data_IF_855613807669
#
_entry.id   IF_855613807669
#
_cell.length_a   1.000
_cell.length_b   1.000
_cell.length_c   1.000
_cell.angle_alpha   90.00
_cell.angle_beta   90.00
_cell.angle_gamma   90.00
#
_symmetry.space_group_name_H-M   'P 1'
#
loop_
_entity.id
_entity.type
_entity.pdbx_description
1 polymer ?
#
# COMPACT_ATOMS: atom_id res chain seq x y z
N UNK A 1 5.00 11.13 23.66
CA UNK A 1 3.87 10.03 23.37
C UNK A 1 2.46 11.08 23.03
N UNK A 2 1.83 10.85 22.27
CA UNK A 2 0.45 11.32 22.36
C UNK A 2 -0.84 11.07 21.82
N UNK A 3 -2.14 11.47 22.21
CA UNK A 3 -3.02 10.71 21.83
C UNK A 3 -3.80 10.55 20.69
N UNK A 4 -3.88 10.35 19.63
CA UNK A 4 -4.37 10.95 18.26
C UNK A 4 -6.22 10.43 18.19
N UNK A 5 -6.61 9.77 19.30
CA UNK A 5 -8.04 9.57 19.26
C UNK A 5 -8.37 11.08 19.55
N UNK A 6 -9.45 10.93 18.57
CA UNK A 6 -10.35 11.75 18.34
C UNK A 6 -9.63 13.68 18.11
N UNK A 7 -8.82 13.43 17.71
CA UNK A 7 -7.94 14.49 17.12
C UNK A 7 -8.61 15.22 16.46
N UNK A 8 -9.86 14.56 15.15
CA UNK A 8 -10.05 15.23 14.25
C UNK A 8 -11.42 15.37 14.42
N UNK A 9 -12.30 16.65 14.65
CA UNK A 9 -12.74 17.56 15.06
C UNK A 9 -14.03 18.46 14.69
N UNK A 10 -13.42 18.36 13.32
CA UNK A 10 -14.41 19.38 12.20
C UNK A 10 -15.23 18.11 11.62
N UNK A 11 -16.56 19.10 11.39
CA UNK A 11 -17.26 18.61 10.25
C UNK A 11 -17.01 18.91 8.96
N UNK A 12 -15.84 19.32 8.59
CA UNK A 12 -15.25 20.22 7.51
C UNK A 12 -15.34 18.61 6.50
N UNK A 13 -14.91 18.49 5.14
CA UNK A 13 -14.87 17.93 4.24
C UNK A 13 -13.67 17.61 3.61
N UNK A 14 -12.67 16.74 3.07
CA UNK A 14 -11.77 17.00 2.30
C UNK A 14 -11.96 16.25 1.10
N UNK A 15 -11.68 17.10 -0.29
CA UNK A 15 -11.96 16.31 -1.14
C UNK A 15 -10.55 15.88 -1.81
N UNK A 16 -10.54 14.23 -2.11
CA UNK A 16 -9.73 13.15 -2.39
C UNK A 16 -9.96 13.08 -4.15
N UNK A 17 -8.25 12.98 -4.65
CA UNK A 17 -8.78 12.64 -6.20
C UNK A 17 -7.92 11.49 -6.35
N UNK A 18 -8.65 10.54 -7.16
CA UNK A 18 -7.76 9.45 -7.44
C UNK A 18 -7.25 9.64 -8.78
N UNK A 19 -6.04 8.94 -9.06
CA UNK A 19 -5.35 8.97 -10.30
C UNK A 19 -4.99 7.63 -10.78
N UNK A 20 -4.75 7.08 -11.44
CA UNK A 20 -4.63 5.73 -11.98
C UNK A 20 -4.13 5.82 -13.56
N UNK A 21 -3.03 5.69 -14.02
CA UNK A 21 -2.73 6.07 -15.09
C UNK A 21 -3.29 4.37 -16.31
N UNK A 22 -2.75 4.69 -17.44
CA UNK A 22 -2.82 2.95 -18.25
C UNK A 22 -1.62 2.30 -17.64
N UNK A 23 -1.79 0.92 -17.81
CA UNK A 23 -0.33 0.49 -17.54
C UNK A 23 0.11 0.68 -19.12
N UNK A 24 1.88 0.87 -18.94
CA UNK A 24 2.57 1.08 -19.57
C UNK A 24 3.76 -0.04 -20.26
N UNK A 25 3.72 -1.20 -19.05
CA UNK A 25 4.73 -2.23 -19.61
C UNK A 25 3.91 -3.87 -18.89
N UNK A 26 4.48 -4.70 -19.52
CA UNK A 26 3.67 -6.25 -19.37
C UNK A 26 4.80 -7.32 -19.87
N UNK A 27 4.97 -7.79 -18.40
CA UNK A 27 6.22 -9.13 -18.96
C UNK A 27 5.31 -10.59 -20.04
N UNK A 28 4.61 -10.47 -20.22
CA UNK A 28 3.36 -11.47 -20.73
C UNK A 28 2.75 -11.07 -22.10
N UNK A 29 2.48 -9.94 -22.08
CA UNK A 29 1.62 -9.30 -23.06
C UNK A 29 0.47 -9.70 -23.22
N UNK A 30 -0.12 -10.08 -21.65
CA UNK A 30 -1.65 -10.41 -21.81
C UNK A 30 -2.75 -10.00 -22.10
N UNK A 31 -2.63 -8.36 -22.43
CA UNK A 31 -3.41 -7.69 -23.02
C UNK A 31 -3.70 -7.67 -24.64
N UNK A 32 -2.51 -8.15 -25.43
CA UNK A 32 -2.39 -8.38 -26.43
C UNK A 32 -2.87 -9.89 -26.78
N UNK A 33 -3.11 -10.83 -26.25
CA UNK A 33 -3.08 -12.23 -26.63
C UNK A 33 -4.43 -12.77 -25.74
N UNK A 34 -5.02 -12.33 -24.79
CA UNK A 34 -6.71 -12.09 -24.52
C UNK A 34 -7.03 -11.18 -24.41
N UNK A 35 -7.73 -10.76 -25.92
CA UNK A 35 -8.38 -9.42 -26.72
C UNK A 35 -9.68 -9.61 -25.68
N UNK A 36 -10.41 -10.36 -25.46
CA UNK A 36 -11.33 -10.63 -24.73
C UNK A 36 -11.51 -10.04 -23.88
N UNK A 37 -10.72 -9.67 -22.85
CA UNK A 37 -10.68 -9.46 -21.81
C UNK A 37 -9.47 -8.07 -21.52
N UNK A 38 -9.81 -7.42 -22.53
CA UNK A 38 -8.76 -6.05 -22.61
C UNK A 38 -9.35 -5.05 -21.57
N UNK A 39 -10.47 -5.12 -21.04
CA UNK A 39 -11.56 -4.23 -20.47
C UNK A 39 -10.32 -4.35 -18.86
N UNK A 40 -10.03 -5.50 -18.59
CA UNK A 40 -9.10 -6.02 -17.53
C UNK A 40 -8.00 -5.00 -17.13
N UNK A 41 -7.16 -4.65 -18.58
CA UNK A 41 -6.23 -3.94 -18.22
C UNK A 41 -6.33 -2.16 -18.60
N UNK A 42 -7.35 -1.84 -19.59
CA UNK A 42 -7.70 -0.08 -19.66
C UNK A 42 -8.41 0.49 -18.07
N UNK A 43 -7.40 0.36 -16.92
CA UNK A 43 -8.33 0.49 -15.62
C UNK A 43 -8.30 1.93 -15.36
N UNK A 44 -9.33 2.57 -14.81
CA UNK A 44 -9.70 3.65 -14.52
C UNK A 44 -10.30 4.11 -13.10
N UNK A 45 -9.87 4.74 -12.33
CA UNK A 45 -10.35 4.97 -10.90
C UNK A 45 -11.86 5.04 -10.87
N UNK A 46 -12.52 4.31 -10.30
CA UNK A 46 -14.39 4.37 -10.11
C UNK A 46 -14.88 5.53 -9.87
N UNK A 47 -13.74 6.30 -9.24
CA UNK A 47 -14.61 7.68 -8.79
C UNK A 47 -13.39 8.62 -8.78
N UNK A 48 -13.08 9.14 -9.55
CA UNK A 48 -12.15 9.92 -9.80
C UNK A 48 -11.71 11.00 -8.75
N UNK A 49 -13.01 11.68 -8.34
CA UNK A 49 -12.75 12.81 -7.19
C UNK A 49 -14.02 11.81 -6.26
N UNK A 50 -13.54 12.27 -4.84
CA UNK A 50 -14.57 11.68 -3.48
C UNK A 50 -14.46 12.65 -2.35
N UNK A 51 -15.48 13.42 -2.12
CA UNK A 51 -15.66 14.08 -0.91
C UNK A 51 -15.42 13.09 0.38
N UNK A 52 -14.90 13.34 1.31
CA UNK A 52 -14.81 12.27 2.52
C UNK A 52 -14.65 13.15 3.84
N UNK A 53 -15.48 13.09 4.83
CA UNK A 53 -15.35 13.67 5.83
C UNK A 53 -14.29 13.34 6.76
N UNK A 54 -13.95 14.78 7.07
CA UNK A 54 -12.65 14.79 7.80
C UNK A 54 -12.31 13.14 9.15
N UNK A 55 -13.96 13.20 9.55
CA UNK A 55 -13.42 11.45 10.51
C UNK A 55 -13.28 10.76 9.87
N UNK A 56 -13.54 10.38 8.69
CA UNK A 56 -13.34 9.06 7.72
C UNK A 56 -11.46 8.80 7.98
N UNK A 57 -10.30 9.91 8.13
CA UNK A 57 -9.56 9.68 8.13
C UNK A 57 -9.05 9.14 10.21
N UNK A 58 -9.06 9.03 10.56
CA UNK A 58 -9.61 8.28 11.75
C UNK A 58 -9.26 6.71 11.60
N UNK A 59 -9.63 6.30 10.71
CA UNK A 59 -9.05 5.21 9.74
C UNK A 59 -7.54 4.99 9.62
N UNK A 60 -6.87 5.68 9.66
CA UNK A 60 -5.55 5.36 9.82
C UNK A 60 -5.24 5.93 11.33
N UNK A 61 -5.69 5.73 12.37
CA UNK A 61 -5.38 6.42 13.62
C UNK A 61 -4.92 5.27 14.63
N UNK A 62 -4.27 5.31 15.58
CA UNK A 62 -3.98 4.07 16.70
C UNK A 62 -4.90 4.57 17.60
N UNK A 63 -5.61 3.08 18.20
CA UNK A 63 -6.43 3.12 19.41
C UNK A 63 -5.77 3.44 20.60
N UNK A 64 -4.92 3.41 21.09
CA UNK A 64 -3.90 3.50 22.44
C UNK A 64 -3.01 5.14 21.91
N UNK A 65 -2.53 5.73 23.01
CA UNK A 65 -1.06 6.47 22.77
C UNK A 65 0.04 5.68 22.32
N UNK A 66 0.44 7.14 21.19
CA UNK A 66 1.92 6.28 20.63
C UNK A 66 2.99 7.40 20.69
N UNK A 67 4.67 7.04 20.64
CA UNK A 67 5.00 7.52 20.80
C UNK A 67 5.78 7.46 19.09
N UNK A 68 6.75 8.53 18.73
CA UNK A 68 7.47 8.77 17.49
C UNK A 68 8.24 6.97 17.29
N UNK A 69 7.85 6.59 16.32
CA UNK A 69 8.54 5.28 15.44
C UNK A 69 7.45 4.32 16.27
N UNK A 70 6.28 4.32 16.99
CA UNK A 70 5.87 2.69 17.25
C UNK A 70 4.94 2.92 15.86
N UNK A 71 5.29 1.23 15.83
CA UNK A 71 3.56 1.03 14.69
C UNK A 71 2.81 0.27 15.15
N UNK A 72 1.90 0.46 14.27
CA UNK A 72 0.14 -0.20 14.64
C UNK A 72 -0.69 -0.53 13.66
N UNK A 73 -1.58 -1.60 13.87
CA UNK A 73 -2.28 -2.15 12.61
C UNK A 73 -3.26 -0.81 12.34
N UNK A 74 -4.33 -1.33 11.20
CA UNK A 74 -4.73 -0.27 10.86
C UNK A 74 -6.02 -1.53 10.32
N UNK A 75 -7.29 -0.67 10.81
CA UNK A 75 -8.54 -1.78 10.49
C UNK A 75 -8.80 -1.70 8.74
N UNK A 76 -8.54 -2.46 8.40
CA UNK A 76 -8.38 -2.71 7.20
C UNK A 76 -10.43 -2.20 6.52
N UNK A 77 -11.12 -2.65 6.95
CA UNK A 77 -12.62 -2.57 6.59
C UNK A 77 -12.81 -0.56 6.93
N UNK A 78 -11.89 -0.19 7.44
CA UNK A 78 -12.41 1.41 7.89
C UNK A 78 -11.53 1.82 6.61
N UNK A 79 -10.22 1.16 5.74
CA UNK A 79 -9.54 1.58 5.00
C UNK A 79 -10.05 1.91 3.51
N UNK A 80 -10.59 0.39 3.18
CA UNK A 80 -11.54 -0.48 2.26
C UNK A 80 -12.35 1.11 1.47
N UNK A 81 -13.05 1.87 2.17
CA UNK A 81 -13.93 3.12 1.72
C UNK A 81 -12.87 3.33 0.83
N UNK A 82 -11.61 4.05 0.93
CA UNK A 82 -10.39 4.70 0.51
C UNK A 82 -10.25 4.13 -0.90
N UNK A 83 -9.88 2.77 -0.41
CA UNK A 83 -9.16 1.85 -1.90
C UNK A 83 -10.35 1.76 -2.73
N UNK A 84 -11.74 1.78 -2.55
CA UNK A 84 -13.25 1.50 -3.56
C UNK A 84 -13.28 2.85 -4.39
N UNK A 85 -12.38 4.22 -4.43
CA UNK A 85 -12.20 5.23 -4.61
C UNK A 85 -11.53 4.60 -6.14
N UNK A 86 -10.57 3.83 -6.30
CA UNK A 86 -9.94 2.93 -7.30
C UNK A 86 -10.90 2.25 -8.01
N UNK A 87 -11.49 1.09 -7.33
CA UNK A 87 -12.14 -0.42 -7.73
C UNK A 87 -12.93 -0.15 -6.98
N UNK A 88 -14.66 -0.51 -6.97
CA UNK A 88 -15.49 -1.16 -6.12
C UNK A 88 -15.08 -2.66 -5.74
N UNK A 89 -14.14 -3.40 -6.26
CA UNK A 89 -13.63 -4.61 -5.86
C UNK A 89 -12.97 -4.67 -4.90
N UNK A 90 -12.48 -3.77 -4.55
CA UNK A 90 -11.40 -3.99 -3.27
C UNK A 90 -11.64 -4.41 -2.16
N UNK A 91 -10.51 -5.20 -1.74
CA UNK A 91 -10.73 -5.82 -0.60
C UNK A 91 -9.13 -6.21 0.31
N UNK A 92 -8.76 -6.83 1.11
CA UNK A 92 -8.00 -6.61 2.17
C UNK A 92 -7.96 -7.98 2.31
N UNK A 93 -8.86 -9.23 1.93
CA UNK A 93 -8.42 -10.57 2.19
C UNK A 93 -7.46 -11.05 0.62
N UNK A 94 -6.64 -10.85 0.99
CA UNK A 94 -5.48 -11.71 -0.33
C UNK A 94 -5.41 -12.71 -0.73
N UNK A 95 -5.73 -13.26 -1.69
CA UNK A 95 -4.85 -14.48 -2.00
C UNK A 95 -3.77 -15.60 -1.56
N UNK A 96 -2.61 -14.40 -2.03
CA UNK A 96 -1.11 -14.49 -1.77
C UNK A 96 -0.52 -13.56 -1.69
N UNK A 97 0.58 -13.48 -0.64
CA UNK A 97 1.03 -12.12 0.04
C UNK A 97 1.32 -12.36 1.42
N UNK A 98 1.31 -10.96 2.34
CA UNK A 98 0.96 -11.23 3.15
C UNK A 98 0.54 -10.24 3.69
N UNK A 99 -0.82 -10.34 4.47
CA UNK A 99 -1.94 -9.58 4.69
C UNK A 99 -1.55 -8.40 5.73
N UNK A 100 -2.54 -7.34 5.96
CA UNK A 100 -2.40 -5.89 6.67
C UNK A 100 -2.27 -5.15 6.11
N UNK A 101 -2.49 -4.06 6.96
CA UNK A 101 -2.53 -3.03 6.52
C UNK A 101 -1.36 -2.00 8.45
N UNK A 102 -0.50 -1.70 8.31
CA UNK A 102 -0.24 -0.73 9.52
C UNK A 102 0.30 0.60 9.56
N UNK A 103 0.58 1.49 10.83
CA UNK A 103 0.71 2.87 10.52
C UNK A 103 1.78 2.88 10.99
N UNK A 104 2.94 4.13 10.65
CA UNK A 104 3.73 4.54 12.12
C UNK A 104 3.67 5.96 12.46
N UNK A 105 4.20 6.42 12.95
CA UNK A 105 4.28 7.56 13.93
C UNK A 105 5.01 8.07 13.34
N UNK A 106 5.61 8.83 12.12
CA UNK A 106 7.37 9.11 12.10
C UNK A 106 7.69 10.50 12.35
N UNK A 107 6.59 11.60 12.48
CA UNK A 107 6.90 12.42 13.69
C UNK A 107 5.85 13.32 14.35
N UNK A 108 6.49 14.18 15.25
CA UNK A 108 5.60 13.88 16.37
C UNK A 108 6.20 16.08 16.43
N UNK A 109 5.63 17.26 16.39
CA UNK A 109 5.24 18.54 17.20
C UNK A 109 4.63 19.10 18.07
N UNK A 110 4.72 20.05 18.50
CA UNK A 110 3.28 20.11 19.45
C UNK A 110 2.17 20.39 18.81
N UNK A 111 2.08 20.70 17.29
CA UNK A 111 0.66 21.43 16.53
C UNK A 111 0.87 20.79 15.45
N UNK A 112 1.66 19.23 14.56
CA UNK A 112 0.75 18.94 13.64
C UNK A 112 2.11 17.32 14.23
N UNK A 113 1.06 16.01 13.54
CA UNK A 113 2.00 14.74 13.51
C UNK A 113 1.59 13.91 12.36
N UNK A 114 3.13 13.57 11.93
CA UNK A 114 3.21 13.02 10.49
C UNK A 114 3.15 11.60 10.54
N UNK A 115 1.84 10.83 9.75
CA UNK A 115 1.76 9.51 10.02
C UNK A 115 2.15 8.77 8.45
N UNK A 116 3.11 7.58 8.30
CA UNK A 116 3.49 6.84 7.30
C UNK A 116 2.48 5.67 7.46
N UNK A 117 2.15 4.75 6.47
CA UNK A 117 1.66 3.63 6.46
C UNK A 117 1.69 2.94 5.48
N UNK A 118 1.57 1.70 5.29
CA UNK A 118 1.28 0.58 4.37
C UNK A 118 0.20 -0.12 4.38
N UNK A 119 -0.14 -0.41 3.34
CA UNK A 119 -1.69 -1.37 3.32
C UNK A 119 -1.53 -2.18 1.65
N UNK A 120 -1.49 -3.69 2.28
CA UNK A 120 -1.75 -4.49 1.47
C UNK A 120 -3.37 -5.19 1.01
N UNK A 121 -3.68 -5.11 -0.45
CA UNK A 121 -5.20 -4.77 -0.89
C UNK A 121 -5.05 -5.44 -2.13
N UNK A 122 -6.09 -6.16 -2.45
CA UNK A 122 -5.93 -6.50 -3.85
C UNK A 122 -7.61 -6.08 -4.57
N UNK A 123 -8.16 -5.91 -5.85
CA UNK A 123 -9.10 -5.76 -6.50
C UNK A 123 -9.43 -6.83 -7.18
N UNK A 124 -10.73 -7.37 -7.17
CA UNK A 124 -11.62 -8.06 -7.56
C UNK A 124 -11.96 -7.45 -8.96
N UNK A 125 -11.85 -7.90 -10.22
CA UNK A 125 -11.92 -7.07 -11.17
C UNK A 125 -13.12 -7.74 -11.64
N UNK A 126 -12.94 -9.14 -12.02
CA UNK A 126 -14.31 -9.95 -12.60
C UNK A 126 -14.56 -11.43 -12.02
N UNK A 127 -15.21 -11.76 -12.26
CA UNK A 127 -15.88 -13.16 -11.96
C UNK A 127 -16.44 -13.59 -13.25
N UNK A 128 -16.39 -15.49 -13.46
CA UNK A 128 -16.60 -16.32 -14.50
C UNK A 128 -17.05 -17.20 -13.75
N UNK A 129 -17.96 -18.69 -14.38
CA UNK A 129 -18.31 -19.61 -14.30
C UNK A 129 -16.88 -20.10 -14.51
N UNK A 130 -16.82 -21.42 -13.85
CA UNK A 130 -15.95 -22.37 -13.93
C UNK A 130 -16.10 -22.88 -15.27
N UNK A 131 -15.16 -23.61 -16.33
CA UNK A 131 -15.33 -24.05 -17.47
C UNK A 131 -16.30 -25.66 -17.06
N UNK A 132 -17.42 -25.59 -18.13
CA UNK A 132 -18.67 -26.73 -17.42
C UNK A 132 -17.90 -27.82 -17.48
N UNK A 133 -16.51 -28.50 -17.59
CA UNK A 133 -16.11 -29.77 -17.43
C UNK A 133 -15.11 -29.34 -16.04
N UNK A 134 -15.33 -28.72 -15.24
CA UNK A 134 -15.04 -28.46 -14.20
C UNK A 134 -16.10 -28.04 -13.07
N UNK A 135 -17.27 -27.82 -13.55
CA UNK A 135 -18.45 -27.22 -12.32
C UNK A 135 -18.86 -28.87 -11.83
N UNK A 136 -19.33 -28.55 -10.44
CA UNK A 136 -19.61 -29.56 -9.90
C UNK A 136 -21.16 -29.50 -9.52
N UNK A 137 -21.80 -28.19 -9.57
CA UNK A 137 -22.98 -27.73 -10.17
C UNK A 137 -23.20 -26.13 -10.86
N UNK A 138 -24.46 -25.50 -11.25
CA UNK A 138 -24.73 -24.39 -11.66
C UNK A 138 -23.70 -23.07 -10.64
N UNK A 139 -24.06 -23.25 -9.67
CA UNK A 139 -23.26 -22.29 -8.91
C UNK A 139 -21.55 -22.18 -8.66
N UNK A 140 -20.98 -22.99 -9.53
CA UNK A 140 -19.59 -23.20 -9.53
C UNK A 140 -18.64 -21.83 -10.20
N UNK A 141 -19.28 -20.30 -10.01
CA UNK A 141 -18.65 -19.45 -10.58
C UNK A 141 -17.47 -19.07 -9.36
N UNK A 142 -16.30 -19.42 -10.06
CA UNK A 142 -14.60 -18.93 -9.08
C UNK A 142 -13.97 -18.41 -10.00
N UNK A 143 -14.01 -18.59 -10.94
CA UNK A 143 -12.78 -17.66 -12.26
C UNK A 143 -12.50 -16.30 -11.63
N UNK A 144 -11.90 -15.70 -10.73
CA UNK A 144 -11.82 -14.17 -10.89
C UNK A 144 -10.45 -13.77 -11.23
N UNK A 145 -11.08 -12.98 -11.97
CA UNK A 145 -9.57 -11.61 -12.29
C UNK A 145 -9.55 -10.99 -11.41
N UNK A 146 -8.41 -10.44 -11.44
CA UNK A 146 -7.25 -9.52 -9.93
C UNK A 146 -6.83 -8.89 -10.36
N UNK A 147 -6.43 -7.48 -9.47
CA UNK A 147 -5.41 -6.91 -9.60
C UNK A 147 -4.70 -6.79 -8.51
N UNK A 148 -3.78 -7.01 -8.63
CA UNK A 148 -2.91 -7.17 -7.23
C UNK A 148 -1.79 -6.40 -7.07
N UNK A 149 -1.81 -5.12 -5.99
CA UNK A 149 -1.21 -4.19 -6.29
C UNK A 149 -0.10 -4.87 -5.45
N UNK A 150 1.43 -4.27 -5.55
CA UNK A 150 2.53 -5.21 -4.48
C UNK A 150 2.80 -4.68 -3.24
N UNK A 151 2.10 -3.39 -3.04
CA UNK A 151 1.53 -2.42 -1.88
C UNK A 151 0.95 -1.03 -2.06
N UNK A 152 0.21 -0.76 -1.19
CA UNK A 152 0.22 1.04 -1.12
C UNK A 152 0.87 1.21 0.10
N UNK A 153 1.70 2.51 -0.41
CA UNK A 153 2.54 3.35 0.53
C UNK A 153 1.69 5.02 0.79
N UNK A 154 1.18 5.04 1.65
CA UNK A 154 1.00 6.84 2.21
C UNK A 154 1.23 7.18 3.01
N UNK A 155 0.70 8.10 3.12
CA UNK A 155 1.08 9.60 4.35
C UNK A 155 -0.04 10.13 5.27
N UNK A 156 -0.31 10.90 5.82
CA UNK A 156 -1.23 11.47 6.46
C UNK A 156 -0.33 12.65 7.42
N UNK A 157 -0.77 13.82 7.28
CA UNK A 157 -0.23 15.18 8.16
C UNK A 157 -1.80 15.45 8.37
N UNK A 158 -1.31 15.60 9.81
CA UNK A 158 -2.78 16.45 10.87
C UNK A 158 -2.07 17.39 11.17
N UNK A 159 -2.57 18.66 11.61
CA UNK A 159 -2.69 19.46 12.41
C UNK A 159 -3.59 19.13 13.74
N UNK A 160 -3.06 19.23 14.73
CA UNK A 160 -3.55 19.10 16.09
C UNK A 160 -4.29 19.62 16.69
N UNK A 161 -3.70 20.85 16.38
CA UNK A 161 -4.49 22.33 17.37
C UNK A 161 -5.64 22.39 16.91
N UNK A 162 -6.35 22.63 15.39
CA UNK A 162 -7.31 22.64 14.70
C UNK A 162 -7.85 21.17 14.27
N UNK A 163 -7.02 20.46 14.57
CA UNK A 163 -8.24 19.03 14.41
C UNK A 163 -8.25 18.70 12.17
N UNK A 164 -7.37 19.00 11.85
CA UNK A 164 -7.97 19.03 10.01
C UNK A 164 -6.63 18.13 9.72
N UNK A 165 -7.20 17.37 8.19
CA UNK A 165 -5.69 16.86 7.78
C UNK A 165 -5.38 18.18 6.66
N UNK A 166 -3.78 18.24 6.82
CA UNK A 166 -3.27 18.93 6.04
C UNK A 166 -2.86 18.46 4.66
N UNK A 167 -2.70 17.38 4.52
CA UNK A 167 -2.04 16.23 3.46
C UNK A 167 -2.04 14.88 3.32
N UNK A 168 -2.73 14.47 2.17
CA UNK A 168 -3.21 12.79 2.59
C UNK A 168 -2.41 12.41 1.38
N UNK A 169 -1.51 11.34 1.32
CA UNK A 169 -1.38 10.38 0.00
C UNK A 169 -1.74 9.30 -0.07
N UNK A 170 -1.73 8.13 -0.80
CA UNK A 170 -2.19 6.60 -0.87
C UNK A 170 -1.41 6.31 -2.31
N UNK A 171 -0.74 5.58 -2.63
CA UNK A 171 0.05 5.41 -3.87
C UNK A 171 0.48 4.57 -4.06
N UNK A 172 0.70 3.47 -5.42
CA UNK A 172 1.90 2.16 -5.18
C UNK A 172 3.24 2.94 -5.28
N UNK A 173 4.33 2.59 -4.63
CA UNK A 173 5.43 3.02 -4.58
C UNK A 173 6.23 3.00 -5.93
N UNK A 174 7.36 3.62 -6.00
CA UNK A 174 7.91 3.72 -7.42
C UNK A 174 8.77 2.35 -7.40
N UNK A 175 8.22 1.77 -8.52
CA UNK A 175 8.97 0.25 -9.00
C UNK A 175 9.02 -0.02 -10.44
N UNK A 176 9.71 -0.95 -10.95
CA UNK A 176 9.40 -1.57 -12.13
C UNK A 176 8.63 -1.64 -12.39
N UNK A 177 8.10 -2.96 -11.34
CA UNK A 177 6.63 -3.87 -11.91
C UNK A 177 6.19 -3.63 -10.64
N UNK A 178 4.76 -3.21 -10.68
CA UNK A 178 4.00 -2.99 -9.27
C UNK A 178 2.55 -3.58 -8.87
N UNK A 179 1.97 -4.19 -9.95
CA UNK A 179 1.09 -5.11 -10.22
C UNK A 179 1.02 -5.95 -10.48
N UNK A 180 0.45 -7.06 -10.06
CA UNK A 180 0.28 -8.53 -10.94
C UNK A 180 -1.23 -8.18 -11.19
N UNK A 181 -1.46 -8.63 -12.74
CA UNK A 181 -2.98 -8.86 -12.99
C UNK A 181 -2.91 -10.32 -13.34
N UNK A 182 -4.33 -10.96 -12.65
CA UNK A 182 -4.84 -11.98 -12.89
C UNK A 182 -5.61 -12.16 -14.11
N UNK A 183 -5.87 -12.95 -15.18
CA UNK A 183 -6.54 -13.36 -16.56
C UNK A 183 -7.37 -14.50 -15.98
N UNK A 184 -8.20 -14.83 -15.58
CA UNK A 184 -9.04 -16.21 -15.15
C UNK A 184 -7.56 -17.21 -15.78
N UNK A 185 -6.91 -17.36 -14.90
CA UNK A 185 -5.89 -18.59 -14.52
C UNK A 185 -4.43 -18.21 -15.30
N UNK A 186 -3.77 -16.83 -16.33
CA UNK A 186 -2.89 -16.54 -16.56
C UNK A 186 -2.53 -15.51 -15.60
N UNK A 187 -1.27 -14.98 -15.43
CA UNK A 187 -0.61 -13.83 -14.79
C UNK A 187 0.10 -13.40 -15.62
N UNK A 188 0.52 -11.93 -15.43
CA UNK A 188 1.13 -11.09 -15.80
C UNK A 188 1.18 -9.87 -14.70
N UNK A 189 2.63 -9.27 -15.00
CA UNK A 189 3.35 -8.73 -14.16
C UNK A 189 3.44 -7.10 -15.16
N UNK A 190 2.55 -6.34 -14.52
CA UNK A 190 2.63 -4.84 -15.18
C UNK A 190 3.17 -3.48 -14.01
N UNK A 191 3.27 -2.74 -14.94
CA UNK A 191 3.48 -1.40 -14.26
C UNK A 191 2.42 0.01 -14.72
N UNK A 192 2.11 0.00 -13.58
CA UNK A 192 0.98 1.41 -13.45
C UNK A 192 1.86 2.51 -13.22
N UNK A 193 2.24 3.65 -14.05
CA UNK A 193 3.04 4.71 -13.93
C UNK A 193 2.60 5.53 -12.51
N UNK A 194 1.45 5.62 -12.32
CA UNK A 194 0.58 6.37 -11.37
C UNK A 194 -0.47 5.65 -11.29
N UNK A 195 -0.79 5.33 -9.52
CA UNK A 195 -1.82 4.98 -9.15
C UNK A 195 -1.86 5.49 -7.90
N UNK A 196 -3.00 6.48 -7.56
CA UNK A 196 -2.39 7.54 -6.53
C UNK A 196 -4.04 8.19 -6.08
N UNK A 197 -4.23 8.28 -5.01
CA UNK A 197 -4.59 9.51 -4.26
C UNK A 197 -4.58 10.43 -3.50
N UNK A 198 -4.57 11.39 -3.65
CA UNK A 198 -4.05 12.40 -2.76
C UNK A 198 -5.33 13.84 -2.62
N UNK A 199 -4.76 14.43 -1.46
CA UNK A 199 -5.62 15.54 -1.17
C UNK A 199 -4.84 16.31 -0.41
N UNK A 200 -4.70 17.59 -0.78
CA UNK A 200 -3.72 19.07 -0.09
C UNK A 200 -4.49 20.00 0.25
N UNK A 201 -4.40 20.11 1.53
CA UNK A 201 -5.44 21.28 2.12
C UNK A 201 -5.52 22.52 2.52
N UNK A 202 -3.89 22.68 3.27
CA UNK A 202 -3.30 23.71 3.87
C UNK A 202 -2.27 24.42 4.26
N UNK A 203 -0.96 23.21 4.12
CA UNK A 203 0.53 23.81 4.33
C UNK A 203 1.43 22.72 4.11
N UNK A 204 2.63 23.07 3.24
CA UNK A 204 4.00 22.41 3.07
C UNK A 204 4.81 21.88 3.86
N UNK A 205 4.68 20.52 3.93
CA UNK A 205 5.15 19.61 5.15
C UNK A 205 6.88 20.37 5.88
N UNK A 206 7.62 21.14 4.40
CA UNK A 206 8.80 21.83 4.70
C UNK A 206 9.39 22.56 5.45
N UNK A 207 7.82 22.99 5.63
CA UNK A 207 8.49 24.43 6.83
C UNK A 207 7.91 23.93 8.52
N UNK A 208 7.62 22.89 8.64
CA UNK A 208 7.13 22.30 9.91
C UNK A 208 8.78 22.14 10.86
N UNK A 209 8.81 22.58 11.95
CA UNK A 209 9.89 22.25 12.75
C UNK A 209 9.51 20.85 13.96
N UNK A 210 9.86 19.99 13.41
CA UNK A 210 9.79 18.73 14.33
C UNK A 210 10.08 18.28 15.62
N UNK A 211 9.56 18.61 16.47
CA UNK A 211 9.86 18.24 17.89
C UNK A 211 10.83 16.79 18.33
N UNK A 212 10.19 15.53 17.47
CA UNK A 212 10.90 14.41 17.75
C UNK A 212 10.79 13.69 16.21
N UNK A 213 11.07 12.78 15.47
CA UNK A 213 11.17 12.22 14.33
C UNK A 213 11.83 11.05 13.99
N UNK A 214 11.38 10.42 13.37
CA UNK A 214 12.43 9.07 12.82
C UNK A 214 12.38 9.41 11.14
N UNK A 215 13.43 8.86 10.64
CA UNK A 215 13.42 9.02 9.08
C UNK A 215 12.20 8.42 8.08
N UNK A 216 11.79 8.88 6.99
CA UNK A 216 11.30 8.17 5.96
C UNK A 216 11.53 6.47 6.11
N UNK A 217 13.10 6.57 5.75
CA UNK A 217 13.66 4.88 5.55
C UNK A 217 13.37 3.87 6.38
N UNK A 218 13.39 4.87 7.97
CA UNK A 218 13.51 3.84 8.84
C UNK A 218 11.84 3.32 9.95
N UNK A 219 10.84 4.52 9.34
CA UNK A 219 9.32 4.28 9.09
C UNK A 219 9.01 3.30 7.95
N UNK A 220 9.75 3.35 7.10
CA UNK A 220 9.33 2.27 6.11
C UNK A 220 9.83 0.81 6.50
N UNK A 221 11.23 1.11 6.88
CA UNK A 221 11.76 -0.71 7.43
C UNK A 221 11.04 -0.70 8.64
N UNK A 222 10.26 -0.28 9.73
CA UNK A 222 9.56 -0.71 10.46
C UNK A 222 8.32 -1.40 10.15
N UNK A 223 7.54 -0.74 9.11
CA UNK A 223 6.35 -0.85 8.48
C UNK A 223 6.66 -2.32 7.69
N UNK A 224 8.00 -2.48 7.41
CA UNK A 224 8.12 -3.45 6.45
C UNK A 224 8.38 -5.12 7.53
N UNK A 225 8.61 -4.74 8.37
CA UNK A 225 9.16 -5.76 9.55
C UNK A 225 7.74 -6.24 9.98
N UNK A 226 6.39 -6.01 9.98
CA UNK A 226 5.37 -6.35 10.18
C UNK A 226 5.04 -7.30 9.18
N UNK A 227 5.34 -7.45 7.94
CA UNK A 227 4.89 -7.92 6.57
C UNK A 227 6.24 -9.08 6.59
N UNK A 228 7.35 -8.45 6.83
CA UNK A 228 8.70 -9.82 6.38
C UNK A 228 9.63 -9.90 7.56
N UNK A 229 9.70 -10.82 7.82
CA UNK A 229 11.18 -11.46 9.11
C UNK A 229 12.15 -11.11 8.43
N UNK A 230 12.25 -11.57 7.33
CA UNK A 230 13.60 -11.66 6.58
C UNK A 230 13.47 -9.87 6.28
N UNK A 231 13.31 -9.33 6.26
CA UNK A 231 13.82 -7.66 6.68
C UNK A 231 14.70 -7.62 7.91
N UNK A 232 14.57 -7.83 8.79
CA UNK A 232 14.99 -8.29 9.45
C UNK A 232 17.39 -8.68 9.20
N UNK A 233 17.23 -9.18 8.25
CA UNK A 233 18.59 -9.34 7.19
C UNK A 233 19.47 -8.17 6.84
N UNK A 234 20.19 -8.26 7.28
CA UNK A 234 21.05 -7.12 6.55
C UNK A 234 21.53 -7.45 5.37
N UNK A 235 20.90 -7.19 4.16
CA UNK A 235 21.34 -7.39 2.84
C UNK A 235 22.51 -6.54 2.33
N UNK A 236 24.00 -7.01 2.32
CA UNK A 236 24.60 -6.59 2.11
C UNK A 236 25.27 -6.93 0.40
N UNK A 237 25.89 -5.61 -0.51
CA UNK A 237 26.23 -6.50 -1.65
C UNK A 237 27.52 -7.40 -1.36
N UNK A 238 27.70 -8.37 -2.14
CA UNK A 238 28.79 -9.34 -1.88
C UNK A 238 30.44 -9.09 -1.04
N UNK A 239 30.64 -8.16 -1.89
CA UNK A 239 32.25 -7.97 -1.58
C UNK A 239 32.14 -7.27 -0.07
N UNK A 240 31.09 -6.34 -0.13
CA UNK A 240 31.01 -5.95 1.66
C UNK A 240 30.78 -7.04 2.47
N UNK A 241 29.79 -7.91 2.40
CA UNK A 241 29.25 -9.28 3.21
C UNK A 241 31.05 -10.32 3.56
N UNK A 242 31.97 -10.25 2.52
CA UNK A 242 32.94 -10.71 2.35
C UNK A 242 34.11 -9.83 3.34
N UNK A 243 33.80 -8.53 3.38
CA UNK A 243 34.36 -7.73 4.64
C UNK A 243 34.06 -7.79 5.78
N UNK A 244 32.85 -7.93 5.77
CA UNK A 244 32.41 -8.00 7.25
C UNK A 244 32.81 -9.76 7.89
N UNK A 245 32.49 -10.31 6.62
CA UNK A 245 32.47 -11.57 7.25
C UNK A 245 34.58 -11.93 7.87
N UNK A 246 35.43 -11.07 7.60
CA UNK A 246 36.62 -11.00 7.41
C UNK A 246 36.93 -10.50 8.96
N UNK A 247 36.52 -9.22 8.94
CA UNK A 247 36.79 -8.31 10.28
C UNK A 247 35.74 -9.21 10.95
N UNK A 248 34.81 -9.51 11.06
CA UNK A 248 34.36 -10.22 12.36
C UNK A 248 34.71 -11.82 13.04
N UNK A 249 35.74 -12.06 11.80
CA UNK A 249 35.64 -13.87 11.82
C UNK A 249 34.71 -14.96 12.41
N UNK A 250 33.64 -14.33 11.62
CA UNK A 250 32.58 -15.38 11.17
C UNK A 250 31.74 -16.13 10.64
N UNK A 251 31.36 -17.27 10.32
CA UNK A 251 31.55 -17.85 8.70
C UNK A 251 30.33 -17.23 8.15
N UNK A 252 30.17 -17.09 7.15
CA UNK A 252 29.19 -16.73 6.32
C UNK A 252 28.51 -17.75 5.52
N UNK A 253 26.85 -17.45 6.00
CA UNK A 253 26.20 -18.66 4.84
C UNK A 253 25.22 -17.58 3.64
N UNK A 254 25.94 -17.98 2.42
CA UNK A 254 25.03 -17.82 1.20
C UNK A 254 23.81 -18.44 0.72
N UNK A 255 22.73 -17.78 0.57
CA UNK A 255 21.73 -18.14 -0.44
C UNK A 255 21.61 -17.29 -1.61
N UNK A 256 21.27 -18.49 -2.59
CA UNK A 256 21.38 -17.85 -4.07
C UNK A 256 19.90 -17.81 -4.19
N UNK A 257 18.87 -16.63 -4.55
CA UNK A 257 17.44 -16.97 -4.64
C UNK A 257 17.62 -16.51 -6.24
N UNK A 258 16.72 -17.07 -6.60
CA UNK A 258 16.10 -16.82 -8.01
C UNK A 258 14.71 -15.65 -7.91
N UNK A 259 14.73 -14.99 -8.14
CA UNK A 259 13.12 -13.70 -7.49
C UNK A 259 13.40 -12.95 -6.71
N UNK A 260 12.78 -11.41 -6.80
CA UNK A 260 13.06 -10.17 -5.36
C UNK A 260 12.75 -11.12 -4.24
N UNK A 261 13.27 -10.17 -3.13
CA UNK A 261 13.20 -10.93 -2.03
C UNK A 261 11.91 -10.28 -1.62
N UNK A 262 11.75 -8.80 -2.01
CA UNK A 262 10.28 -8.02 -1.42
C UNK A 262 9.41 -8.10 -2.46
N UNK A 263 8.28 -7.05 -2.44
CA UNK A 263 7.00 -6.84 -2.96
C UNK A 263 7.47 -6.38 -4.41
N UNK A 264 7.09 -7.41 -5.31
CA UNK A 264 7.34 -6.68 -6.64
C UNK A 264 5.78 -6.38 -7.11
N UNK A 265 5.42 -8.10 -6.55
CA UNK A 265 3.85 -7.99 -6.93
C UNK A 265 3.49 -9.57 -6.42
N UNK A 266 2.56 -10.10 -5.99
CA UNK A 266 2.38 -11.59 -5.09
C UNK A 266 2.25 -12.46 -5.30
#
# INVERSE_FOLDING_TARGET
MVDLNNVLKNTATLQVHAHWDPITDATYDLHKDSPENIELFDLSPNEPAREYKVEAFNAFFPTSNVAVGDVWELDLDKVIPFLSQFHLGATGELRHGEKGAFACLRALSPDYADITFRIHAEFTLATRPKPESKRRNDDDLIDVARFIPSQFSGRLLINLKIGVVCDFSLALPPRNINVDINDFGYADMVFVPRMKLHATSTKARDEIDWESSVTSEEARKRLELKFYKFAEIDWLPLEEAVEKVEATQRPMHAVISWGPLDDESC
#
